data_IF_596714726311
#
_entry.id   IF_596714726311
#
_cell.length_a   1.000
_cell.length_b   1.000
_cell.length_c   1.000
_cell.angle_alpha   90.00
_cell.angle_beta   90.00
_cell.angle_gamma   90.00
#
_symmetry.space_group_name_H-M   'P 1'
#
loop_
_entity.id
_entity.type
_entity.pdbx_description
1 polymer ?
#
# COMPACT_ATOMS: atom_id res chain seq x y z
N UNK A 1 -1.69 -19.01 58.98
CA UNK A 1 -0.47 -18.56 57.78
C UNK A 1 -1.13 -19.40 56.67
N UNK A 2 -2.16 -18.40 55.44
CA UNK A 2 -2.25 -18.90 54.33
C UNK A 2 -1.53 -18.29 53.05
N UNK A 3 -0.75 -18.81 52.35
CA UNK A 3 -0.29 -18.34 51.35
C UNK A 3 -0.86 -17.97 50.09
N UNK A 4 -1.05 -16.46 49.90
CA UNK A 4 -1.86 -16.19 48.66
C UNK A 4 -0.87 -16.96 47.48
N UNK A 5 -1.21 -17.40 46.93
CA UNK A 5 -1.02 -18.04 45.67
C UNK A 5 -1.75 -17.27 44.52
N UNK A 6 -1.17 -15.60 44.13
CA UNK A 6 -1.57 -14.56 43.31
C UNK A 6 -1.65 -15.09 41.98
N UNK A 7 -2.31 -15.89 40.82
CA UNK A 7 -2.42 -15.32 39.91
C UNK A 7 -1.23 -14.50 38.91
N UNK A 8 -0.18 -15.26 38.32
CA UNK A 8 0.61 -15.54 37.55
C UNK A 8 0.26 -15.59 35.98
N UNK A 9 -1.31 -15.48 35.79
CA UNK A 9 -1.82 -16.25 34.16
C UNK A 9 -2.41 -15.36 33.65
N UNK A 10 -2.07 -14.06 34.23
CA UNK A 10 -2.71 -12.59 33.38
C UNK A 10 -2.17 -11.68 32.23
N UNK A 11 -1.13 -11.98 32.40
CA UNK A 11 -0.20 -11.30 31.40
C UNK A 11 0.71 -11.82 29.86
N UNK A 12 0.38 -12.78 29.53
CA UNK A 12 0.50 -13.66 28.59
C UNK A 12 0.04 -12.95 27.23
N UNK A 13 -1.50 -12.66 27.23
CA UNK A 13 -2.23 -12.24 26.54
C UNK A 13 -2.64 -10.98 25.87
N UNK A 14 -2.18 -10.05 26.22
CA UNK A 14 -1.88 -8.69 26.01
C UNK A 14 -1.11 -8.49 25.04
N UNK A 15 0.20 -8.85 25.05
CA UNK A 15 1.39 -8.89 24.08
C UNK A 15 0.59 -8.87 22.78
N UNK A 16 0.61 -10.14 22.21
CA UNK A 16 -0.52 -10.85 20.96
C UNK A 16 -1.04 -9.67 19.80
N UNK A 17 -2.09 -8.76 20.83
CA UNK A 17 -2.51 -7.76 20.23
C UNK A 17 -2.53 -6.50 19.81
N UNK A 18 -1.12 -5.96 20.30
CA UNK A 18 -0.28 -4.82 19.59
C UNK A 18 0.51 -5.47 18.47
N UNK A 19 0.61 -6.29 18.06
CA UNK A 19 1.55 -6.22 16.90
C UNK A 19 0.70 -6.65 15.65
N UNK A 20 -0.64 -6.03 15.95
CA UNK A 20 -1.62 -6.03 14.27
C UNK A 20 -1.93 -4.71 14.04
N UNK A 21 -1.38 -4.02 14.87
CA UNK A 21 -1.90 -2.39 14.50
C UNK A 21 -0.90 -1.76 13.98
N UNK A 22 0.21 -2.19 13.80
CA UNK A 22 1.15 -1.44 13.14
C UNK A 22 1.68 -1.48 12.02
N UNK A 23 1.04 -2.33 10.94
CA UNK A 23 1.50 -2.33 9.94
C UNK A 23 1.00 -1.47 8.79
N UNK A 24 -0.78 -0.96 8.76
CA UNK A 24 -1.55 -0.09 8.04
C UNK A 24 -0.41 1.35 8.19
N UNK A 25 0.23 1.61 9.34
CA UNK A 25 0.84 3.29 9.23
C UNK A 25 2.18 3.28 8.66
N UNK A 26 2.86 1.56 8.30
CA UNK A 26 4.12 2.32 8.05
C UNK A 26 4.00 2.65 6.16
N UNK A 27 2.64 2.12 5.44
CA UNK A 27 2.46 2.33 3.86
C UNK A 27 2.83 4.31 3.71
N UNK A 28 2.54 4.61 4.46
CA UNK A 28 2.22 6.06 4.30
C UNK A 28 3.78 6.56 4.34
N UNK A 29 4.58 6.71 5.24
CA UNK A 29 5.53 6.59 5.03
C UNK A 29 6.69 6.70 3.41
N UNK A 30 6.42 5.84 2.76
CA UNK A 30 7.07 5.95 1.65
C UNK A 30 6.72 6.80 0.48
N UNK A 31 5.56 6.99 0.48
CA UNK A 31 4.99 8.23 -0.37
C UNK A 31 5.19 9.87 -0.48
N UNK A 32 5.75 10.92 -1.35
CA UNK A 32 5.22 12.14 -1.46
C UNK A 32 4.53 12.35 -0.61
N UNK A 33 4.19 13.17 0.33
CA UNK A 33 3.19 14.00 1.37
C UNK A 33 2.07 14.52 0.09
N UNK A 34 2.72 15.21 -1.33
CA UNK A 34 1.81 15.54 -2.08
C UNK A 34 1.04 14.47 -3.07
N UNK A 35 1.33 13.70 -3.01
CA UNK A 35 0.70 12.21 -3.44
C UNK A 35 -0.42 12.09 -2.85
N UNK A 36 -1.51 11.78 -2.99
CA UNK A 36 -2.68 11.59 -1.84
C UNK A 36 -2.74 12.60 -0.66
N UNK A 37 -1.74 13.41 -0.47
CA UNK A 37 -2.14 13.98 0.95
C UNK A 37 -2.23 13.33 2.17
N UNK A 38 -1.26 12.27 2.06
CA UNK A 38 -1.37 11.25 3.33
C UNK A 38 -2.13 10.11 3.46
N UNK A 39 -3.05 9.78 2.10
CA UNK A 39 -3.58 9.01 2.07
C UNK A 39 -3.31 7.63 1.18
N UNK A 40 -3.23 6.66 1.64
CA UNK A 40 -2.33 5.17 1.23
C UNK A 40 -2.79 4.92 -0.25
N UNK A 41 -1.49 5.53 -1.30
CA UNK A 41 -1.75 4.88 -2.79
C UNK A 41 -1.93 3.54 -2.65
N UNK A 42 -3.36 2.77 -3.11
CA UNK A 42 -3.56 1.78 -3.02
C UNK A 42 -2.85 1.11 -4.45
N UNK A 43 -2.41 -0.15 -3.76
CA UNK A 43 -2.16 -1.32 -4.63
C UNK A 43 -2.99 -2.04 -5.28
N UNK A 44 -3.00 -2.03 -7.02
CA UNK A 44 -3.90 -2.11 -7.93
C UNK A 44 -3.18 -3.97 -8.22
N UNK A 45 -4.21 -4.93 -7.71
CA UNK A 45 -4.29 -6.20 -7.91
C UNK A 45 -5.33 -6.55 -8.90
N UNK A 46 -5.09 -7.63 -9.58
CA UNK A 46 -5.23 -8.74 -10.64
C UNK A 46 -6.72 -8.99 -10.28
N UNK A 47 -6.58 -9.64 -8.54
CA UNK A 47 -7.90 -10.11 -8.02
C UNK A 47 -9.28 -9.02 -7.75
N UNK A 48 -8.65 -7.51 -8.14
CA UNK A 48 -9.75 -6.66 -8.25
C UNK A 48 -10.22 -6.56 -9.62
N UNK A 49 -9.20 -6.78 -10.04
CA UNK A 49 -9.54 -6.78 -11.88
C UNK A 49 -8.87 -5.43 -12.63
N UNK A 50 -7.61 -5.34 -11.78
CA UNK A 50 -6.62 -4.05 -11.76
C UNK A 50 -5.89 -4.67 -12.33
N UNK A 51 -5.93 -4.67 -13.55
CA UNK A 51 -4.26 -5.25 -14.12
C UNK A 51 -3.98 -4.11 -15.22
N UNK A 52 -2.41 -4.18 -15.10
CA UNK A 52 -1.73 -3.29 -15.57
C UNK A 52 -1.01 -4.29 -16.63
N UNK A 53 -0.88 -3.93 -18.09
CA UNK A 53 0.21 -4.20 -19.06
C UNK A 53 1.09 -3.30 -19.36
N UNK A 54 2.64 -3.77 -19.30
CA UNK A 54 3.09 -2.65 -19.80
C UNK A 54 3.27 -2.70 -21.40
N UNK A 55 3.95 -1.93 -21.75
CA UNK A 55 4.42 -1.27 -23.23
C UNK A 55 5.30 -1.09 -23.29
N UNK A 56 5.80 -0.47 -24.62
CA UNK A 56 7.05 0.37 -25.38
C UNK A 56 7.32 1.20 -24.35
N UNK A 57 5.85 1.97 -24.32
CA UNK A 57 5.96 3.38 -24.18
C UNK A 57 5.04 4.01 -22.45
N UNK A 58 5.06 2.94 -21.48
CA UNK A 58 4.46 2.94 -20.39
C UNK A 58 3.38 1.79 -20.12
N UNK A 59 2.41 2.01 -19.61
CA UNK A 59 1.79 1.27 -18.92
C UNK A 59 0.15 1.31 -19.04
N UNK A 60 -0.41 0.38 -20.00
CA UNK A 60 -1.95 0.26 -19.88
C UNK A 60 -3.04 -0.47 -18.44
N UNK A 61 -4.00 0.61 -18.05
CA UNK A 61 -4.91 -0.21 -16.84
C UNK A 61 -5.69 -0.55 -17.34
N UNK A 62 -6.55 -1.57 -16.68
CA UNK A 62 -7.71 -2.19 -16.71
C UNK A 62 -8.70 -1.55 -17.07
N UNK A 63 -8.97 -0.22 -17.42
CA UNK A 63 -10.07 1.11 -16.95
C UNK A 63 -9.35 1.76 -18.63
N UNK A 64 -8.58 1.02 -19.55
CA UNK A 64 -8.34 1.69 -20.86
C UNK A 64 -7.51 3.13 -20.74
N UNK A 65 -7.07 4.02 -19.58
CA UNK A 65 -6.75 4.78 -19.62
C UNK A 65 -4.36 4.37 -19.51
N UNK A 66 -3.74 5.00 -20.25
CA UNK A 66 -2.68 5.11 -20.72
C UNK A 66 -1.72 5.90 -19.32
N UNK A 67 -0.51 5.49 -19.33
CA UNK A 67 0.73 6.47 -17.95
C UNK A 67 1.39 6.34 -18.46
N UNK A 68 2.29 7.08 -19.46
CA UNK A 68 3.19 7.49 -19.95
C UNK A 68 4.66 6.86 -18.60
N UNK A 69 5.91 6.60 -19.21
CA UNK A 69 6.88 5.92 -18.48
C UNK A 69 7.46 6.56 -17.67
N UNK A 70 7.84 7.83 -18.48
CA UNK A 70 8.39 9.64 -17.57
C UNK A 70 7.00 9.83 -16.56
N UNK A 71 5.98 9.13 -16.57
CA UNK A 71 5.25 9.77 -15.25
C UNK A 71 4.80 8.95 -14.16
N UNK A 72 5.83 8.01 -14.25
CA UNK A 72 6.02 6.51 -13.30
C UNK A 72 6.95 6.80 -12.43
N UNK A 73 7.13 6.07 -11.59
CA UNK A 73 7.57 6.51 -10.05
C UNK A 73 8.15 4.94 -9.75
N UNK A 74 8.95 4.84 -8.86
CA UNK A 74 9.73 3.38 -8.33
C UNK A 74 8.47 3.11 -7.03
N UNK A 75 8.40 1.88 -7.13
CA UNK A 75 7.43 1.35 -6.04
C UNK A 75 8.39 0.41 -5.27
N UNK A 76 8.62 1.39 -3.64
CA UNK A 76 9.89 0.30 -3.03
C UNK A 76 8.99 -1.09 -2.49
N UNK A 77 8.00 -1.61 -2.64
CA UNK A 77 7.52 -3.56 -2.51
C UNK A 77 7.40 -3.85 -3.74
N UNK A 78 7.54 -3.38 -4.84
CA UNK A 78 7.52 -4.06 -5.70
C UNK A 78 6.21 -4.59 -6.46
N UNK A 79 4.89 -3.93 -6.64
CA UNK A 79 4.00 -4.03 -6.65
C UNK A 79 3.49 -2.63 -7.23
N UNK A 80 2.16 -2.43 -7.92
CA UNK A 80 1.69 -1.31 -8.74
C UNK A 80 0.97 -0.40 -7.55
N UNK A 81 1.15 0.47 -7.69
CA UNK A 81 0.21 1.78 -6.31
C UNK A 81 -0.18 3.09 -7.19
N UNK A 82 -1.41 2.98 -7.07
CA UNK A 82 -2.09 4.24 -7.70
C UNK A 82 -3.10 5.28 -6.95
N UNK A 83 -2.54 6.58 -6.84
CA UNK A 83 -3.23 7.65 -6.20
C UNK A 83 -4.37 8.48 -7.21
N UNK A 84 -5.69 8.32 -6.58
CA UNK A 84 -6.65 9.14 -7.76
C UNK A 84 -7.39 10.32 -6.93
N UNK A 85 -7.61 11.64 -7.94
CA UNK A 85 -8.44 12.44 -7.14
C UNK A 85 -9.87 11.59 -6.79
N UNK A 86 -10.47 12.11 -6.16
CA UNK A 86 -11.89 11.23 -5.95
C UNK A 86 -12.91 11.59 -6.43
N UNK A 87 -13.12 12.55 -7.25
CA UNK A 87 -14.10 13.46 -7.90
C UNK A 87 -13.97 12.97 -9.70
N UNK A 88 -12.72 13.43 -9.96
CA UNK A 88 -12.51 13.37 -11.32
C UNK A 88 -11.62 12.42 -11.77
N UNK A 89 -11.23 11.45 -10.75
CA UNK A 89 -10.32 10.37 -10.96
C UNK A 89 -9.46 10.32 -11.53
N UNK A 90 -8.66 11.55 -11.82
CA UNK A 90 -7.23 12.18 -12.54
C UNK A 90 -6.42 11.02 -12.04
N UNK A 91 -5.47 10.30 -12.42
CA UNK A 91 -4.04 10.02 -11.87
C UNK A 91 -3.11 10.58 -11.05
N UNK A 92 -3.36 10.96 -9.99
CA UNK A 92 -2.10 11.95 -8.90
C UNK A 92 -0.39 11.07 -9.26
N UNK A 93 -0.74 10.09 -9.04
CA UNK A 93 0.26 9.44 -8.81
C UNK A 93 0.32 7.96 -9.37
N UNK A 94 1.38 7.22 -9.88
CA UNK A 94 1.55 5.81 -10.50
C UNK A 94 3.05 5.26 -10.33
N UNK A 95 2.76 4.19 -8.86
CA UNK A 95 3.84 3.62 -8.94
C UNK A 95 4.32 1.75 -9.53
N UNK A 96 5.34 1.81 -9.92
CA UNK A 96 5.26 0.54 -10.92
C UNK A 96 6.27 -0.20 -9.84
N UNK A 97 6.52 -1.50 -10.32
CA UNK A 97 8.09 -2.55 -9.88
C UNK A 97 9.10 -2.26 -10.29
N UNK A 98 10.19 -2.33 -9.71
CA UNK A 98 11.42 -1.62 -10.24
C UNK A 98 12.15 -3.16 -10.68
N UNK A 99 12.71 -3.19 -11.59
CA UNK A 99 13.27 -4.26 -12.11
C UNK A 99 12.70 -5.31 -12.79
N UNK A 100 11.50 -4.64 -13.52
CA UNK A 100 10.72 -5.69 -14.65
C UNK A 100 11.28 -5.14 -15.93
N UNK A 101 12.49 -5.37 -16.90
CA UNK A 101 12.54 -5.54 -17.79
C UNK A 101 12.91 -6.46 -18.84
#
# INVERSE_FOLDING_TARGET
MTSRRASRRSWAIAAAAALLAGSEALAHSWYPAWCCSDRDCRELTAARGETVIETEDGYRLWDGRFVGREYTKASPDAKFHMCEEQRTKAIVCFFVPQGQS
#
